data_IF_242028419301
#
_entry.id   IF_242028419301
#
_cell.length_a   1.000
_cell.length_b   1.000
_cell.length_c   1.000
_cell.angle_alpha   90.00
_cell.angle_beta   90.00
_cell.angle_gamma   90.00
#
_symmetry.space_group_name_H-M   'P 1'
#
loop_
_entity.id
_entity.type
_entity.pdbx_description
1 polymer ?
#
# COMPACT_ATOMS: atom_id res chain seq x y z
N UNK A 1 -25.93 29.37 22.75
CA UNK A 1 -24.92 29.47 21.25
C UNK A 1 -24.50 28.94 21.16
N UNK A 2 -24.68 28.00 19.73
CA UNK A 2 -24.40 26.95 19.55
C UNK A 2 -22.89 27.35 18.45
N UNK A 3 -21.62 27.01 19.01
CA UNK A 3 -20.32 27.57 18.13
C UNK A 3 -20.24 26.06 17.38
N UNK A 4 -20.79 26.38 16.47
CA UNK A 4 -20.49 25.40 14.61
C UNK A 4 -19.04 25.47 14.85
N UNK A 5 -18.37 24.70 15.55
CA UNK A 5 -17.22 24.10 15.39
C UNK A 5 -17.10 23.38 14.11
N UNK A 6 -15.78 24.47 13.07
CA UNK A 6 -16.11 24.45 11.90
C UNK A 6 -15.40 22.75 11.69
N UNK A 7 -15.69 21.85 10.79
CA UNK A 7 -15.75 20.71 10.45
C UNK A 7 -14.54 20.86 9.24
N UNK A 8 -13.33 20.98 9.76
CA UNK A 8 -11.76 20.89 8.75
C UNK A 8 -12.16 19.88 8.02
N UNK A 9 -12.90 19.78 7.12
CA UNK A 9 -13.10 18.43 5.99
C UNK A 9 -11.58 18.65 5.17
N UNK A 10 -10.22 18.02 5.68
CA UNK A 10 -9.28 18.02 5.28
C UNK A 10 -9.62 16.93 4.35
N UNK A 11 -9.21 16.91 2.78
CA UNK A 11 -9.36 16.02 1.79
C UNK A 11 -8.09 15.01 2.33
N UNK A 12 -9.09 13.92 2.43
CA UNK A 12 -8.56 12.06 2.72
C UNK A 12 -8.08 11.59 1.19
N UNK A 13 -7.11 12.35 1.04
CA UNK A 13 -6.23 11.75 -0.16
C UNK A 13 -5.59 10.37 0.17
N UNK A 14 -6.64 9.09 -0.62
CA UNK A 14 -6.30 8.07 -0.42
C UNK A 14 -5.07 7.95 -2.00
N UNK A 15 -3.65 7.76 -1.68
CA UNK A 15 -2.86 7.62 -2.39
C UNK A 15 -2.91 6.10 -2.62
N UNK A 16 -3.17 5.72 -3.42
CA UNK A 16 -2.79 4.03 -3.48
C UNK A 16 -1.72 4.14 -4.80
N UNK A 17 -0.79 3.93 -4.46
CA UNK A 17 0.68 3.64 -5.68
C UNK A 17 0.01 2.70 -7.00
N UNK A 18 0.45 3.32 -7.89
CA UNK A 18 0.28 3.02 -9.44
C UNK A 18 1.33 1.74 -9.85
N UNK A 19 1.34 0.86 -10.00
CA UNK A 19 2.48 -0.20 -10.67
C UNK A 19 1.74 -0.17 -12.03
N UNK A 20 2.85 0.54 -12.84
CA UNK A 20 2.54 0.80 -14.40
C UNK A 20 3.29 -0.59 -15.23
N UNK A 21 3.34 -1.54 -14.41
CA UNK A 21 3.37 -3.08 -14.84
C UNK A 21 2.38 -3.76 -14.84
N UNK A 22 1.35 -3.23 -13.94
CA UNK A 22 -0.10 -3.80 -14.17
C UNK A 22 -1.21 -2.27 -14.06
N UNK A 23 -1.70 -2.19 -15.38
CA UNK A 23 -2.22 -0.93 -15.56
C UNK A 23 -3.73 -1.62 -15.82
N UNK A 24 -3.78 -2.93 -15.78
CA UNK A 24 -5.28 -3.54 -15.92
C UNK A 24 -5.98 -3.51 -14.36
N UNK A 25 -7.44 -2.86 -14.07
CA UNK A 25 -8.28 -3.26 -13.09
C UNK A 25 -8.09 -4.60 -12.47
N UNK A 26 -7.58 -5.40 -13.23
CA UNK A 26 -7.52 -6.84 -12.44
C UNK A 26 -6.19 -7.10 -12.18
N UNK A 27 -6.15 -7.01 -10.42
CA UNK A 27 -4.87 -7.05 -9.57
C UNK A 27 -4.25 -8.33 -9.59
N UNK A 28 -4.57 -9.48 -9.68
CA UNK A 28 -4.46 -10.82 -9.85
C UNK A 28 -3.12 -10.52 -9.69
N UNK A 29 -2.38 -10.93 -10.77
CA UNK A 29 -1.37 -10.38 -10.88
C UNK A 29 0.15 -9.92 -10.29
N UNK A 30 -0.43 -8.40 -9.59
CA UNK A 30 0.18 -7.65 -8.85
C UNK A 30 0.32 -8.22 -7.38
N UNK A 31 -0.98 -8.82 -7.15
CA UNK A 31 -0.97 -9.79 -5.30
C UNK A 31 -0.24 -10.76 -5.35
N UNK A 32 -0.23 -11.59 -6.85
CA UNK A 32 0.53 -12.86 -6.83
C UNK A 32 2.22 -12.33 -6.54
N UNK A 33 2.92 -10.91 -7.13
CA UNK A 33 3.71 -10.89 -7.26
C UNK A 33 4.36 -10.60 -5.74
N UNK A 34 3.47 -9.24 -5.12
CA UNK A 34 3.66 -8.89 -3.85
C UNK A 34 4.07 -10.23 -3.08
N UNK A 35 3.08 -11.16 -2.95
CA UNK A 35 3.18 -12.23 -1.97
C UNK A 35 4.56 -13.12 -2.22
N UNK A 36 4.66 -13.23 -3.18
CA UNK A 36 6.47 -14.21 -3.27
C UNK A 36 7.29 -12.90 -3.40
N UNK A 37 7.49 -11.93 -3.54
CA UNK A 37 8.41 -11.00 -2.87
C UNK A 37 8.29 -10.72 -1.45
N UNK A 38 7.36 -10.76 -0.50
CA UNK A 38 7.38 -11.23 0.58
C UNK A 38 8.20 -12.03 1.24
N UNK A 39 7.30 -13.00 0.90
CA UNK A 39 8.23 -14.42 0.96
C UNK A 39 9.78 -14.45 1.24
N UNK A 40 10.48 -13.86 -0.08
CA UNK A 40 11.76 -14.17 -0.27
C UNK A 40 12.09 -13.14 0.26
N UNK A 41 12.08 -11.96 0.79
CA UNK A 41 11.76 -11.12 1.65
C UNK A 41 12.09 -11.58 3.41
N UNK A 42 11.67 -12.04 3.72
CA UNK A 42 11.67 -12.52 4.90
C UNK A 42 12.84 -13.78 4.52
N UNK A 43 12.57 -14.41 3.80
CA UNK A 43 13.36 -15.70 4.28
C UNK A 43 15.00 -14.94 3.92
N UNK A 44 15.12 -14.31 2.98
CA UNK A 44 16.64 -13.36 3.08
C UNK A 44 17.04 -12.80 4.30
N UNK A 45 16.23 -11.80 5.28
CA UNK A 45 16.15 -10.96 6.17
C UNK A 45 15.37 -11.05 7.47
N UNK A 46 14.86 -12.30 7.34
CA UNK A 46 13.65 -12.84 8.86
C UNK A 46 12.56 -11.92 8.75
N UNK A 47 11.92 -12.57 9.63
CA UNK A 47 10.35 -11.65 9.65
C UNK A 47 10.11 -10.16 10.60
N UNK A 48 11.38 -10.11 11.07
CA UNK A 48 11.92 -8.66 11.79
C UNK A 48 11.90 -7.52 10.97
N UNK A 49 12.25 -7.65 9.33
CA UNK A 49 12.52 -6.85 8.84
C UNK A 49 11.59 -6.25 7.97
N UNK A 50 10.82 -4.75 8.70
CA UNK A 50 9.75 -3.56 8.58
C UNK A 50 10.00 -3.78 7.13
N UNK A 51 10.35 -3.39 6.46
CA UNK A 51 10.24 -3.29 4.56
C UNK A 51 9.48 -4.49 3.99
N UNK A 52 9.99 -5.92 4.26
CA UNK A 52 9.07 -6.85 3.97
C UNK A 52 7.74 -6.87 4.07
N UNK A 53 7.05 -6.41 4.49
CA UNK A 53 5.77 -5.72 3.87
C UNK A 53 5.60 -4.68 3.83
N UNK A 54 6.24 -4.07 3.19
CA UNK A 54 5.96 -2.67 2.10
C UNK A 54 5.74 -3.28 0.43
N UNK A 55 4.25 -3.61 0.62
CA UNK A 55 4.12 -4.23 -0.87
C UNK A 55 4.58 -2.40 -1.68
N UNK A 56 4.98 -2.66 -2.34
CA UNK A 56 5.62 -1.70 -3.02
C UNK A 56 4.65 -1.18 -4.06
N UNK A 57 4.67 0.78 -2.99
CA UNK A 57 4.21 1.77 -3.78
C UNK A 57 5.31 2.48 -4.50
N UNK A 58 5.40 2.64 -5.81
CA UNK A 58 6.22 3.17 -6.33
C UNK A 58 4.89 4.90 -6.22
#
# INVERSE_FOLDING_TARGET
MADDEDRVTMPFKFVTGFDARFPNQNQTKHCWQNYVDYHKCILAKGEDFKPCRQVHAP
#
